data_IF_688735151108
#
_entry.id   IF_688735151108
#
_cell.length_a   1.000
_cell.length_b   1.000
_cell.length_c   1.000
_cell.angle_alpha   90.00
_cell.angle_beta   90.00
_cell.angle_gamma   90.00
#
_symmetry.space_group_name_H-M   'P 1'
#
loop_
_entity.id
_entity.type
_entity.pdbx_description
1 polymer ?
#
# COMPACT_ATOMS: atom_id res chain seq x y z
N UNK A 1 9.59 9.74 14.54
CA UNK A 1 9.72 11.18 13.71
C UNK A 1 11.26 11.91 14.84
N UNK A 2 12.41 11.99 13.92
CA UNK A 2 13.11 12.51 14.62
C UNK A 2 13.41 13.83 14.14
N UNK A 3 12.13 14.41 13.74
CA UNK A 3 12.13 16.16 13.32
C UNK A 3 11.28 17.07 14.22
N UNK A 4 11.69 18.12 14.87
CA UNK A 4 10.56 18.74 15.42
C UNK A 4 9.70 19.31 13.86
N UNK A 5 8.46 19.37 14.61
CA UNK A 5 7.02 19.51 13.99
C UNK A 5 6.59 18.45 12.86
N UNK A 6 7.38 16.81 12.47
CA UNK A 6 7.00 15.84 11.94
C UNK A 6 5.67 15.13 12.57
N UNK A 7 5.06 15.15 11.19
CA UNK A 7 3.52 14.40 11.69
C UNK A 7 3.55 13.52 10.20
N UNK A 8 3.42 11.96 11.18
CA UNK A 8 2.94 11.30 10.31
C UNK A 8 1.38 10.75 9.85
N UNK A 9 1.37 11.40 8.75
CA UNK A 9 -0.17 11.84 8.09
C UNK A 9 -0.42 11.24 7.24
N UNK A 10 0.22 9.74 6.70
CA UNK A 10 -0.28 8.89 5.76
C UNK A 10 -1.29 8.33 5.62
N UNK A 11 -2.75 7.97 5.11
CA UNK A 11 -3.55 7.49 5.52
C UNK A 11 -3.74 6.33 4.41
N UNK A 12 -3.40 5.15 4.80
CA UNK A 12 -3.53 3.99 3.85
C UNK A 12 -3.54 2.78 4.32
N UNK A 13 -4.65 1.81 3.67
CA UNK A 13 -4.53 0.41 4.03
C UNK A 13 -3.84 -0.60 3.02
N UNK A 14 -3.36 -1.69 3.90
CA UNK A 14 -2.77 -2.46 3.25
C UNK A 14 -3.78 -3.65 3.35
N UNK A 15 -4.37 -4.76 2.60
CA UNK A 15 -5.84 -5.50 2.96
C UNK A 15 -4.92 -6.91 1.88
N UNK A 16 -4.53 -7.61 3.09
CA UNK A 16 -4.70 -8.98 2.71
C UNK A 16 -5.35 -10.06 2.59
N UNK A 17 -5.57 -10.66 1.76
CA UNK A 17 -6.96 -11.93 1.49
C UNK A 17 -6.37 -12.97 0.95
N UNK A 18 -7.21 -14.56 1.43
CA UNK A 18 -6.95 -15.46 0.62
C UNK A 18 -6.65 -15.22 -0.91
N UNK A 19 -7.30 -14.75 -1.41
CA UNK A 19 -7.40 -14.02 -2.56
C UNK A 19 -6.86 -13.40 -3.47
N UNK A 20 -5.83 -12.69 -2.76
CA UNK A 20 -5.02 -11.39 -3.32
C UNK A 20 -4.52 -10.48 -2.22
N UNK A 21 -3.98 -9.35 -2.65
CA UNK A 21 -3.50 -8.06 -1.94
C UNK A 21 -4.31 -6.57 -2.56
N UNK A 22 -4.71 -5.80 -1.90
CA UNK A 22 -5.33 -4.42 -2.30
C UNK A 22 -4.68 -3.30 -1.33
N UNK A 23 -4.72 -2.34 -1.61
CA UNK A 23 -4.01 -1.15 -1.52
C UNK A 23 -5.36 -0.46 -1.31
N UNK A 24 -5.38 0.33 -0.61
CA UNK A 24 -6.17 1.50 -0.43
C UNK A 24 -5.91 3.00 0.13
N UNK A 25 -5.44 4.30 -0.62
CA UNK A 25 -5.01 5.25 -0.17
C UNK A 25 -6.11 6.14 -0.35
N UNK A 26 -6.54 7.17 0.98
CA UNK A 26 -7.46 7.81 1.36
C UNK A 26 -7.02 9.15 2.76
N UNK A 27 -7.98 10.27 2.37
CA UNK A 27 -7.66 11.62 3.39
C UNK A 27 -8.53 11.19 4.59
N UNK A 28 -9.13 10.20 5.11
CA UNK A 28 -9.95 10.66 6.10
C UNK A 28 -8.92 10.01 7.27
N UNK A 29 -9.18 10.35 8.75
CA UNK A 29 -8.44 9.60 9.31
C UNK A 29 -9.54 8.28 10.14
N UNK A 30 -8.93 7.25 10.85
CA UNK A 30 -9.55 6.34 11.60
C UNK A 30 -10.64 6.74 12.47
N UNK A 31 -11.45 7.54 12.33
CA UNK A 31 -12.41 8.50 13.55
C UNK A 31 -13.89 8.65 13.30
N UNK A 32 -14.97 8.63 13.46
CA UNK A 32 -16.42 8.45 13.07
C UNK A 32 -16.62 9.65 12.35
N UNK A 33 -16.25 10.92 12.92
CA UNK A 33 -16.15 12.26 12.19
C UNK A 33 -15.78 12.33 10.84
N UNK A 34 -14.61 11.70 10.86
CA UNK A 34 -13.70 12.03 9.45
C UNK A 34 -14.68 11.22 8.53
N UNK A 35 -15.60 10.19 8.53
CA UNK A 35 -16.43 9.45 7.53
C UNK A 35 -18.12 9.98 7.51
N UNK A 36 -18.59 10.73 8.51
CA UNK A 36 -20.01 11.35 8.38
C UNK A 36 -20.42 12.31 7.32
N UNK A 37 -19.53 13.85 7.89
CA UNK A 37 -19.95 15.12 7.07
C UNK A 37 -18.78 15.33 6.14
N UNK A 38 -17.74 15.47 6.05
CA UNK A 38 -16.66 15.25 5.25
C UNK A 38 -16.18 14.76 4.10
N UNK A 39 -16.09 15.62 3.04
CA UNK A 39 -15.71 14.93 1.43
C UNK A 39 -14.31 14.46 1.80
N UNK A 40 -14.07 13.67 1.65
CA UNK A 40 -12.75 12.28 1.41
C UNK A 40 -12.75 11.84 0.16
N UNK A 41 -11.62 11.90 -0.41
CA UNK A 41 -11.26 10.60 -1.06
C UNK A 41 -10.80 9.74 -0.78
N UNK A 42 -10.59 8.83 -1.90
CA UNK A 42 -10.53 7.30 -1.89
C UNK A 42 -9.55 6.83 -3.10
N UNK A 43 -8.78 6.32 -3.31
CA UNK A 43 -8.05 5.50 -4.59
C UNK A 43 -8.22 3.97 -4.05
N UNK A 44 -8.65 3.65 -4.42
CA UNK A 44 -9.09 2.07 -4.17
C UNK A 44 -8.31 1.48 -5.80
N UNK A 45 -6.68 0.12 -5.08
CA UNK A 45 -6.34 -0.23 -6.44
C UNK A 45 -7.19 -1.90 -6.37
N UNK A 46 -6.81 -2.21 -8.22
CA UNK A 46 -7.45 -3.35 -8.14
C UNK A 46 -7.13 -4.62 -7.13
N UNK A 47 -7.60 -5.37 -7.75
CA UNK A 47 -6.87 -6.80 -6.52
C UNK A 47 -6.00 -7.24 -7.22
N UNK A 48 -4.98 -6.96 -6.22
CA UNK A 48 -3.55 -8.30 -7.35
C UNK A 48 -3.67 -9.56 -6.50
N UNK A 49 -3.56 -10.14 -7.49
CA UNK A 49 -3.41 -11.98 -7.13
C UNK A 49 -1.72 -12.13 -6.31
N UNK A 50 -2.01 -13.50 -5.86
CA UNK A 50 -0.42 -13.92 -5.89
C UNK A 50 0.36 -13.86 -7.14
N UNK A 51 1.72 -14.02 -6.94
CA UNK A 51 2.46 -14.11 -8.10
C UNK A 51 2.49 -16.29 -8.71
N UNK A 52 2.82 -16.43 -9.62
CA UNK A 52 3.06 -17.71 -9.33
C UNK A 52 4.40 -17.53 -9.37
N UNK A 53 5.26 -19.29 -9.03
CA UNK A 53 6.67 -19.17 -8.39
C UNK A 53 7.81 -19.01 -9.90
N UNK A 54 6.90 -18.80 -10.86
CA UNK A 54 8.06 -18.85 -12.30
C UNK A 54 7.78 -17.20 -12.22
N UNK A 55 7.21 -16.46 -12.50
CA UNK A 55 6.78 -14.83 -12.31
C UNK A 55 7.74 -14.13 -11.75
N UNK A 56 7.95 -14.29 -10.65
CA UNK A 56 8.64 -13.45 -9.82
C UNK A 56 9.15 -11.93 -9.76
N UNK A 57 9.89 -11.84 -11.11
CA UNK A 57 10.26 -10.94 -11.72
C UNK A 57 9.91 -9.81 -12.47
N UNK A 58 8.24 -10.11 -12.64
CA UNK A 58 7.57 -9.39 -13.75
C UNK A 58 6.07 -8.49 -13.47
N UNK A 59 6.15 -8.97 -11.79
CA UNK A 59 4.60 -8.50 -10.93
C UNK A 59 4.88 -6.81 -10.59
N UNK A 60 5.20 -5.63 -11.47
CA UNK A 60 5.44 -4.41 -11.46
C UNK A 60 4.16 -3.59 -12.44
N UNK A 61 3.96 -2.33 -12.12
CA UNK A 61 3.20 -1.70 -13.82
C UNK A 61 4.17 -1.10 -14.42
N UNK A 62 3.75 -0.80 -15.68
CA UNK A 62 4.13 0.19 -16.30
C UNK A 62 4.29 1.58 -15.73
N UNK A 63 3.50 2.17 -14.55
CA UNK A 63 3.90 2.89 -13.75
C UNK A 63 4.76 3.08 -12.49
N UNK A 64 5.11 1.70 -12.37
CA UNK A 64 6.35 1.05 -11.24
C UNK A 64 5.72 1.58 -9.65
N UNK A 65 4.11 1.30 -9.41
CA UNK A 65 3.98 1.62 -8.41
C UNK A 65 4.27 1.04 -6.89
N UNK A 66 4.57 -0.44 -7.58
CA UNK A 66 4.81 -2.15 -6.49
C UNK A 66 6.37 -0.98 -6.15
N UNK A 67 7.46 -0.76 -7.10
CA UNK A 67 8.74 -0.64 -6.49
C UNK A 67 8.74 0.95 -5.76
N UNK A 68 7.48 1.65 -6.27
CA UNK A 68 7.98 2.78 -5.04
C UNK A 68 7.12 2.79 -4.07
N UNK A 69 6.41 1.93 -3.70
CA UNK A 69 5.58 1.58 -2.53
C UNK A 69 6.26 0.93 -1.95
N UNK A 70 7.27 0.01 -2.43
CA UNK A 70 8.51 -0.78 -1.27
C UNK A 70 9.28 0.23 -1.31
N UNK A 71 9.37 1.46 -1.50
CA UNK A 71 10.89 2.56 -1.26
C UNK A 71 10.00 3.14 -0.11
N UNK A 72 8.77 3.70 0.13
CA UNK A 72 8.06 4.28 0.36
C UNK A 72 8.02 3.68 1.91
N UNK A 73 7.78 2.24 1.99
CA UNK A 73 7.70 1.73 3.22
C UNK A 73 8.52 1.20 3.45
N UNK A 74 10.30 1.37 3.09
CA UNK A 74 11.29 1.07 3.98
C UNK A 74 11.82 2.18 4.25
N UNK A 75 11.46 3.10 4.10
CA UNK A 75 11.95 4.82 4.79
C UNK A 75 11.52 4.23 5.93
N UNK A 76 10.27 3.99 6.63
CA UNK A 76 10.11 3.63 8.07
C UNK A 76 11.11 2.85 8.80
N UNK A 77 12.14 1.92 8.33
CA UNK A 77 13.18 0.81 8.87
C UNK A 77 12.47 0.05 10.51
N UNK A 78 11.38 -0.38 9.88
CA UNK A 78 10.63 -1.00 10.87
C UNK A 78 10.37 -2.42 10.40
N UNK A 79 10.80 -3.17 11.70
CA UNK A 79 10.78 -5.00 10.91
C UNK A 79 9.33 -5.09 10.76
N UNK A 80 8.17 -4.97 11.35
CA UNK A 80 7.15 -5.13 11.20
C UNK A 80 6.18 -4.04 9.82
N UNK A 81 6.67 -3.35 9.49
CA UNK A 81 6.51 -3.20 7.85
C UNK A 81 7.43 -3.46 6.84
N UNK A 82 8.31 -4.16 7.65
CA UNK A 82 9.13 -5.03 6.31
C UNK A 82 8.77 -5.96 5.55
N UNK A 83 7.42 -6.80 6.73
CA UNK A 83 6.60 -8.03 6.30
C UNK A 83 6.02 -7.80 5.12
N UNK A 84 5.45 -6.27 5.87
CA UNK A 84 4.38 -5.74 4.48
C UNK A 84 5.25 -5.79 2.83
N UNK A 85 6.32 -5.38 3.27
CA UNK A 85 7.21 -5.95 1.64
C UNK A 85 7.29 -7.10 1.27
N UNK A 86 7.49 -8.12 1.72
CA UNK A 86 7.78 -9.58 1.89
C UNK A 86 6.34 -9.92 1.45
N UNK A 87 5.05 -9.13 1.66
CA UNK A 87 3.75 -9.62 1.40
C UNK A 87 3.79 -8.96 -0.37
N UNK A 88 3.86 -7.58 -0.21
CA UNK A 88 3.98 -6.59 -1.44
C UNK A 88 4.57 -7.44 -2.44
N UNK A 89 6.02 -8.31 -2.80
CA UNK A 89 6.57 -9.07 -3.70
C UNK A 89 6.13 -9.92 -3.96
N UNK A 90 5.37 -11.00 -3.18
CA UNK A 90 4.72 -11.46 -3.37
C UNK A 90 3.17 -11.73 -4.38
N UNK A 91 3.10 -10.59 -5.19
CA UNK A 91 1.66 -9.99 -5.60
C UNK A 91 2.17 -9.49 -6.90
N UNK A 92 0.99 -9.55 -7.74
CA UNK A 92 1.57 -9.10 -9.14
C UNK A 92 0.19 -7.65 -8.77
N UNK A 93 1.48 -6.40 -9.50
CA UNK A 93 0.77 -5.25 -9.43
C UNK A 93 0.50 -4.69 -10.99
N UNK A 94 0.83 -5.72 -11.96
CA UNK A 94 1.15 -5.18 -13.53
C UNK A 94 -0.46 -4.52 -14.13
N UNK A 95 -1.28 -4.53 -13.16
CA UNK A 95 -2.96 -3.69 -13.29
C UNK A 95 -3.13 -2.39 -12.74
N UNK A 96 -2.30 -2.20 -12.13
CA UNK A 96 -2.41 -0.86 -11.62
C UNK A 96 -1.79 0.16 -12.76
N UNK A 97 -2.74 1.24 -13.15
CA UNK A 97 -2.57 2.23 -13.94
C UNK A 97 -2.38 3.79 -13.14
#
# INVERSE_FOLDING_TARGET
MPYLYGTHHTKMMLLHYTTGLRVVVHTANLRPDDWYEKTQGFWVSPLFPKLQKEDACEGDSCTRFRADLLAYLRCYKLTDVNRWCDLLLQHDFSSCT
#
